data_IF_616032035570
#
_entry.id   IF_616032035570
#
_cell.length_a   1.000
_cell.length_b   1.000
_cell.length_c   1.000
_cell.angle_alpha   90.00
_cell.angle_beta   90.00
_cell.angle_gamma   90.00
#
_symmetry.space_group_name_H-M   'P 1'
#
loop_
_entity.id
_entity.type
_entity.pdbx_description
1 polymer ?
#
# COMPACT_ATOMS: atom_id res chain seq x y z
N UNK A 1 14.88 -3.82 21.41
CA UNK A 1 15.72 -4.78 20.34
C UNK A 1 14.65 -4.71 19.19
N UNK A 2 15.19 -4.40 17.88
CA UNK A 2 14.40 -3.75 16.21
C UNK A 2 14.06 -5.02 16.32
N UNK A 3 12.36 -4.85 15.43
CA UNK A 3 12.13 -6.29 15.33
C UNK A 3 11.77 -5.79 14.05
N UNK A 4 13.25 -6.92 13.23
CA UNK A 4 12.90 -7.13 11.89
C UNK A 4 11.79 -7.50 10.66
N UNK A 5 11.68 -6.88 9.61
CA UNK A 5 10.44 -6.73 9.11
C UNK A 5 10.12 -8.44 8.41
N UNK A 6 9.14 -8.95 8.04
CA UNK A 6 8.83 -10.28 7.74
C UNK A 6 9.50 -10.29 6.68
N UNK A 7 9.56 -12.05 6.23
CA UNK A 7 9.97 -11.92 4.66
C UNK A 7 9.20 -11.64 3.62
N UNK A 8 8.14 -11.94 4.09
CA UNK A 8 6.48 -11.77 3.04
C UNK A 8 7.01 -10.17 2.67
N UNK A 9 7.20 -9.25 3.70
CA UNK A 9 7.15 -7.99 3.47
C UNK A 9 8.16 -7.24 2.38
N UNK A 10 9.30 -8.08 2.65
CA UNK A 10 10.15 -7.86 1.50
C UNK A 10 10.05 -7.49 0.63
N UNK A 11 9.35 -9.07 -0.02
CA UNK A 11 8.91 -9.11 -1.38
C UNK A 11 7.68 -8.26 -1.83
N UNK A 12 6.75 -7.97 -0.61
CA UNK A 12 5.50 -6.71 -1.45
C UNK A 12 5.91 -5.86 -1.51
N UNK A 13 7.10 -5.26 -1.17
CA UNK A 13 7.72 -3.96 -1.26
C UNK A 13 8.52 -3.77 -2.19
N UNK A 14 9.38 -5.45 -2.86
CA UNK A 14 10.23 -5.15 -3.66
C UNK A 14 9.12 -4.89 -4.78
N UNK A 15 8.03 -5.70 -4.76
CA UNK A 15 6.91 -5.48 -6.02
C UNK A 15 6.47 -4.63 -6.25
N UNK A 16 5.96 -3.64 -5.04
CA UNK A 16 5.43 -2.22 -4.68
C UNK A 16 6.50 -1.35 -5.57
N UNK A 17 7.73 -1.46 -5.29
CA UNK A 17 8.90 -0.76 -5.43
C UNK A 17 8.81 -0.58 -7.28
N UNK A 18 9.22 -1.97 -7.93
CA UNK A 18 8.91 -2.09 -9.68
C UNK A 18 7.59 -1.82 -10.00
N UNK A 19 6.28 -1.88 -9.64
CA UNK A 19 5.14 -1.25 -9.52
C UNK A 19 5.19 0.44 -9.82
N UNK A 20 5.69 0.89 -8.84
CA UNK A 20 5.48 2.42 -9.07
C UNK A 20 6.58 3.02 -9.51
N UNK A 21 8.15 2.42 -9.70
CA UNK A 21 8.49 3.14 -10.39
C UNK A 21 8.30 2.92 -12.55
N UNK A 22 6.97 1.60 -12.57
CA UNK A 22 6.41 1.50 -13.71
C UNK A 22 5.75 2.76 -14.03
N UNK A 23 4.82 3.19 -13.21
CA UNK A 23 3.72 3.90 -13.48
C UNK A 23 4.55 5.29 -13.13
N UNK A 24 5.46 5.29 -12.44
CA UNK A 24 6.03 6.75 -12.75
C UNK A 24 6.48 7.20 -14.00
N UNK A 25 7.26 6.29 -14.50
CA UNK A 25 7.86 6.31 -16.04
C UNK A 25 6.86 6.53 -17.47
N UNK A 26 6.11 5.55 -17.23
CA UNK A 26 4.29 5.23 -17.85
C UNK A 26 4.00 6.80 -18.03
N UNK A 27 3.55 7.23 -16.56
CA UNK A 27 2.87 8.21 -17.21
C UNK A 27 3.17 9.84 -16.49
N UNK A 28 4.37 9.86 -16.56
CA UNK A 28 5.42 11.39 -16.35
C UNK A 28 5.06 11.71 -15.02
N UNK A 29 5.32 10.80 -13.69
CA UNK A 29 4.53 11.22 -12.23
C UNK A 29 5.87 12.15 -11.99
N UNK A 30 5.74 12.94 -11.48
CA UNK A 30 6.47 13.77 -10.67
C UNK A 30 6.13 14.26 -9.43
N UNK A 31 4.87 14.18 -8.83
CA UNK A 31 4.47 14.96 -7.61
C UNK A 31 3.58 13.86 -6.78
N UNK A 32 3.89 13.57 -5.30
CA UNK A 32 3.59 12.07 -5.63
C UNK A 32 2.28 12.63 -3.62
N UNK A 33 1.31 12.42 -3.53
CA UNK A 33 0.91 12.72 -2.10
C UNK A 33 -0.23 10.89 -1.62
N UNK A 34 0.98 10.50 -0.52
CA UNK A 34 -0.13 9.79 -0.22
C UNK A 34 -0.50 10.59 1.24
N UNK A 35 -2.30 9.57 1.21
CA UNK A 35 -3.39 10.51 1.78
C UNK A 35 -3.92 9.21 2.57
N UNK A 36 -4.44 9.20 3.93
CA UNK A 36 -3.48 9.40 4.61
C UNK A 36 -2.07 8.06 4.27
N UNK A 37 -0.73 8.49 4.79
CA UNK A 37 0.62 7.79 4.66
C UNK A 37 0.33 6.96 6.13
N UNK A 38 -0.16 6.02 6.64
CA UNK A 38 -0.73 5.07 7.49
C UNK A 38 -0.03 3.96 7.37
N UNK A 39 0.81 3.14 8.19
CA UNK A 39 1.26 1.89 7.67
C UNK A 39 -0.31 0.83 7.88
N UNK A 40 0.21 -0.59 8.02
CA UNK A 40 -0.42 -1.41 8.02
C UNK A 40 0.31 -2.80 8.46
N UNK A 41 -0.44 -3.39 8.64
CA UNK A 41 0.13 -5.27 8.90
C UNK A 41 1.34 -4.65 10.25
N UNK A 42 0.66 -3.90 11.52
CA UNK A 42 2.03 -3.34 12.24
C UNK A 42 3.39 -3.02 12.08
N UNK A 43 3.32 -2.46 10.66
CA UNK A 43 4.42 -1.66 10.68
C UNK A 43 4.11 -0.20 9.95
N UNK A 44 5.05 0.70 10.07
CA UNK A 44 4.79 2.18 9.42
C UNK A 44 4.98 2.34 8.20
N UNK A 45 4.30 3.37 7.61
CA UNK A 45 4.35 3.61 5.91
C UNK A 45 5.67 3.84 5.68
N UNK A 46 6.32 2.85 5.13
CA UNK A 46 7.53 3.06 4.23
C UNK A 46 7.41 3.05 2.51
N UNK A 47 6.11 2.74 1.93
CA UNK A 47 5.50 2.46 0.73
C UNK A 47 6.11 3.39 0.20
N UNK A 48 5.86 5.04 -0.12
CA UNK A 48 5.82 6.13 -0.82
C UNK A 48 7.79 6.06 -1.22
N UNK A 49 8.54 5.86 -0.17
CA UNK A 49 9.61 5.37 -0.58
C UNK A 49 10.32 5.18 -1.92
N UNK A 50 9.33 4.46 -2.65
CA UNK A 50 9.81 4.16 -4.14
C UNK A 50 9.61 4.95 -5.06
N UNK A 51 9.01 6.39 -4.57
CA UNK A 51 8.50 6.94 -5.41
C UNK A 51 9.35 7.95 -5.11
N UNK A 52 10.32 8.31 -4.36
CA UNK A 52 11.16 9.44 -3.68
C UNK A 52 12.15 8.43 -5.03
N UNK A 53 12.73 7.10 -4.74
CA UNK A 53 13.59 6.73 -5.47
C UNK A 53 14.00 6.67 -6.84
N UNK A 54 12.33 6.88 -7.34
CA UNK A 54 11.96 6.73 -8.87
C UNK A 54 12.15 8.73 -9.60
N UNK A 55 12.66 9.21 -8.40
CA UNK A 55 13.01 10.91 -8.59
C UNK A 55 11.50 11.64 -8.38
N UNK A 56 10.51 11.53 -7.69
CA UNK A 56 9.80 12.04 -7.44
C UNK A 56 9.51 12.87 -6.37
N UNK A 57 8.69 13.84 -6.18
CA UNK A 57 8.66 14.67 -5.40
C UNK A 57 7.51 14.19 -4.28
N UNK A 58 7.72 13.54 -2.79
CA UNK A 58 6.69 12.98 -2.33
C UNK A 58 6.64 13.79 -0.91
N UNK A 59 4.98 13.99 -0.80
CA UNK A 59 4.18 14.66 0.42
C UNK A 59 3.39 13.02 1.11
N UNK A 60 4.07 13.24 2.55
CA UNK A 60 2.99 12.21 3.28
C UNK A 60 2.18 13.06 4.39
N UNK A 61 0.91 12.63 4.36
CA UNK A 61 0.11 13.32 5.24
C UNK A 61 -0.52 12.22 6.34
N UNK A 62 -0.20 12.94 7.57
CA UNK A 62 -0.54 12.01 9.20
C UNK A 62 0.53 11.04 8.98
N UNK A 63 1.99 11.00 8.17
CA UNK A 63 2.93 10.00 8.52
C UNK A 63 2.69 9.64 9.84
N UNK A 64 3.27 8.26 10.14
CA UNK A 64 3.18 7.78 11.59
C UNK A 64 5.24 8.29 11.68
N UNK A 65 5.41 8.65 12.88
CA UNK A 65 6.98 9.50 13.03
C UNK A 65 8.13 8.44 13.21
N UNK A 66 7.95 6.79 13.51
CA UNK A 66 8.50 5.77 13.15
C UNK A 66 9.19 5.49 11.26
N UNK A 67 8.06 6.42 10.54
CA UNK A 67 8.19 6.34 9.28
C UNK A 67 9.41 7.20 8.89
N UNK A 68 9.60 8.39 9.18
CA UNK A 68 10.98 9.23 9.17
C UNK A 68 12.37 8.63 8.45
N UNK A 69 12.93 7.95 9.82
CA UNK A 69 13.91 6.72 9.38
C UNK A 69 14.39 6.39 8.21
N UNK A 70 13.48 5.70 7.48
CA UNK A 70 13.62 5.11 5.74
C UNK A 70 13.37 6.16 4.88
N UNK A 71 13.12 7.70 5.07
CA UNK A 71 13.50 8.73 4.22
C UNK A 71 14.83 8.89 4.34
N UNK A 72 15.51 9.33 6.07
CA UNK A 72 16.09 9.70 6.32
C UNK A 72 17.66 9.35 5.95
N UNK A 73 17.47 7.77 6.17
CA UNK A 73 18.47 6.54 5.63
C UNK A 73 18.78 6.62 3.68
N UNK A 74 17.99 7.01 3.18
CA UNK A 74 17.88 7.00 1.96
C UNK A 74 18.64 8.19 1.16
N UNK A 75 18.21 9.30 1.83
CA UNK A 75 18.46 10.61 1.84
C UNK A 75 17.39 11.43 0.37
N UNK A 76 16.30 10.49 0.31
CA UNK A 76 15.34 11.36 -0.46
C UNK A 76 14.15 12.25 0.38
N UNK A 77 14.36 13.49 -0.80
CA UNK A 77 13.49 14.36 -0.05
C UNK A 77 11.79 14.34 0.52
N UNK A 78 11.31 14.47 1.10
CA UNK A 78 9.78 14.04 1.57
C UNK A 78 9.14 15.81 1.83
N UNK A 79 8.16 15.79 1.99
CA UNK A 79 7.37 16.43 2.93
C UNK A 79 6.22 16.29 3.58
N UNK A 80 6.39 16.45 5.22
CA UNK A 80 5.15 15.87 5.55
C UNK A 80 4.61 16.90 6.20
N UNK A 81 2.96 16.33 6.26
CA UNK A 81 1.70 17.33 5.56
C UNK A 81 1.22 16.50 6.97
N UNK A 82 0.42 17.42 7.99
CA UNK A 82 -0.79 17.27 8.99
C UNK A 82 -1.93 17.86 8.71
N UNK A 83 -3.04 16.94 9.56
CA UNK A 83 -4.28 17.58 8.98
C UNK A 83 -5.21 16.73 9.71
N UNK A 84 -6.25 17.63 10.63
CA UNK A 84 -7.35 16.76 11.54
C UNK A 84 -8.14 16.03 10.64
N UNK A 85 -8.61 16.96 9.75
CA UNK A 85 -9.89 16.43 8.86
C UNK A 85 -9.30 15.20 7.73
N UNK A 86 -9.24 14.14 7.46
CA UNK A 86 -8.79 13.56 5.97
C UNK A 86 -9.83 13.53 5.16
N UNK A 87 -11.18 13.94 5.29
CA UNK A 87 -12.66 14.62 4.20
C UNK A 87 -12.31 15.67 3.35
N UNK A 88 -11.34 17.02 4.66
CA UNK A 88 -11.50 18.54 4.08
C UNK A 88 -10.40 18.51 4.73
N UNK A 89 -9.30 18.11 3.88
CA UNK A 89 -7.49 18.71 4.25
C UNK A 89 -7.38 20.35 4.75
N UNK A 90 -8.02 20.63 3.48
CA UNK A 90 -7.45 22.40 3.25
C UNK A 90 -6.22 22.10 2.23
N UNK A 91 -5.96 21.24 2.26
CA UNK A 91 -4.60 21.83 1.03
C UNK A 91 -5.00 21.83 -0.33
N UNK A 92 -4.15 22.29 -1.35
CA UNK A 92 -4.45 22.50 -2.76
C UNK A 92 -5.09 22.20 -3.56
N UNK A 93 -6.18 22.40 -3.90
CA UNK A 93 -6.60 21.57 -5.03
C UNK A 93 -5.62 21.50 -6.69
N UNK A 94 -5.74 20.62 -7.07
CA UNK A 94 -4.81 19.57 -8.38
C UNK A 94 -3.36 19.63 -7.37
N UNK A 95 -3.07 19.98 -6.40
CA UNK A 95 -1.47 19.97 -6.11
C UNK A 95 -0.48 19.07 -6.54
N UNK A 96 -1.04 17.56 -6.88
CA UNK A 96 -0.24 16.24 -6.95
C UNK A 96 -0.82 16.04 -8.00
N UNK A 97 0.28 15.35 -9.01
CA UNK A 97 0.31 14.29 -10.41
C UNK A 97 -0.23 12.97 -9.87
N UNK A 98 -0.27 12.31 -8.62
CA UNK A 98 -0.59 11.06 -8.45
C UNK A 98 -1.09 11.51 -6.58
N UNK A 99 -2.23 11.20 -6.62
CA UNK A 99 -3.27 11.17 -5.02
C UNK A 99 -2.90 9.33 -4.79
N UNK A 100 -2.39 8.86 -3.60
CA UNK A 100 -2.78 7.20 -3.57
C UNK A 100 -2.85 6.92 -2.06
N UNK A 101 -3.47 5.92 -1.57
CA UNK A 101 -3.32 4.78 -0.45
C UNK A 101 -3.17 3.75 -0.39
N UNK A 102 -2.92 3.44 0.74
CA UNK A 102 -2.70 1.81 1.27
C UNK A 102 -3.73 0.98 2.02
N UNK A 103 -4.72 0.70 1.29
CA UNK A 103 -5.42 0.49 1.98
C UNK A 103 -6.76 0.96 3.08
N UNK A 104 -6.32 2.20 3.24
CA UNK A 104 -7.05 3.36 3.99
C UNK A 104 -8.15 3.57 3.77
N UNK A 105 -8.54 3.73 2.35
CA UNK A 105 -10.08 3.62 1.43
C UNK A 105 -10.57 3.25 2.56
N UNK A 106 -10.30 1.99 2.25
CA UNK A 106 -11.11 0.61 3.02
C UNK A 106 -11.30 0.47 4.82
N UNK A 107 -10.48 1.44 4.83
CA UNK A 107 -10.79 1.62 6.64
C UNK A 107 -11.43 2.84 7.17
N UNK A 108 -11.75 3.78 6.24
CA UNK A 108 -11.95 5.16 6.74
C UNK A 108 -13.10 5.16 6.43
N UNK A 109 -13.99 5.46 7.39
CA UNK A 109 -15.32 5.70 8.33
C UNK A 109 -16.39 6.14 7.17
N UNK A 110 -15.78 7.25 5.85
CA UNK A 110 -16.78 8.20 5.06
C UNK A 110 -15.57 7.69 3.77
N UNK A 111 -15.97 6.56 3.17
CA UNK A 111 -14.84 6.30 2.08
C UNK A 111 -15.21 7.63 0.74
N UNK A 112 -16.29 7.83 0.49
CA UNK A 112 -16.61 8.31 -0.20
C UNK A 112 -16.11 10.11 0.36
N UNK A 113 -15.90 10.66 1.13
CA UNK A 113 -15.50 11.84 1.42
C UNK A 113 -13.64 11.58 1.18
N UNK A 114 -13.48 10.71 1.73
CA UNK A 114 -11.83 10.44 1.60
C UNK A 114 -11.67 10.62 -0.08
N UNK A 115 -12.52 9.62 -0.61
CA UNK A 115 -12.27 9.68 -2.36
C UNK A 115 -12.28 10.67 -3.37
N UNK A 116 -13.11 11.77 -2.62
CA UNK A 116 -13.47 13.00 -3.31
C UNK A 116 -12.74 13.91 -2.64
N UNK A 117 -12.15 13.86 -1.68
CA UNK A 117 -10.73 14.93 -1.35
C UNK A 117 -9.29 14.32 -1.90
N UNK A 118 -9.23 13.26 -1.95
CA UNK A 118 -8.20 12.35 -3.14
C UNK A 118 -8.29 13.16 -4.63
N UNK A 119 -9.24 13.13 -5.41
CA UNK A 119 -9.87 13.04 -6.17
C UNK A 119 -9.27 14.95 -6.29
N UNK A 120 -10.00 15.68 -5.39
CA UNK A 120 -9.99 17.29 -5.54
C UNK A 120 -8.63 17.51 -5.21
N UNK A 121 -7.93 16.51 -4.79
CA UNK A 121 -6.11 17.33 -4.69
C UNK A 121 -5.04 16.69 -5.85
N UNK A 122 -5.90 15.45 -6.67
CA UNK A 122 -5.23 15.12 -7.58
C UNK A 122 -5.28 15.85 -8.72
N UNK A 123 -4.09 16.51 -9.60
CA UNK A 123 -4.74 16.80 -10.88
C UNK A 123 -4.19 16.03 -12.42
N UNK A 124 -4.05 14.95 -11.98
CA UNK A 124 -4.17 13.89 -12.86
C UNK A 124 -4.70 12.24 -12.58
N UNK A 125 -4.46 12.03 -11.23
CA UNK A 125 -4.49 10.29 -11.62
C UNK A 125 -4.46 9.95 -9.67
N UNK A 126 -5.44 8.94 -9.51
CA UNK A 126 -6.10 8.70 -8.32
C UNK A 126 -5.46 7.38 -8.52
N UNK A 127 -4.93 6.65 -7.34
CA UNK A 127 -4.28 5.11 -6.87
C UNK A 127 -4.92 4.39 -5.66
N UNK A 128 -5.58 3.60 -6.05
CA UNK A 128 -6.08 2.18 -4.72
C UNK A 128 -4.86 1.33 -4.53
N UNK A 129 -4.48 0.64 -3.81
CA UNK A 129 -3.88 -0.23 -3.18
C UNK A 129 -4.62 -1.42 -1.77
N UNK A 130 -4.94 -2.22 -2.74
CA UNK A 130 -6.03 -3.06 -1.56
C UNK A 130 -5.34 -4.36 -1.81
N UNK A 131 -5.81 -5.34 -0.29
CA UNK A 131 -5.76 -6.65 -0.08
C UNK A 131 -6.87 -7.22 -1.19
N UNK A 132 -6.44 -8.67 -1.58
CA UNK A 132 -6.80 -9.16 -2.45
C UNK A 132 -7.93 -10.28 -1.73
N UNK A 133 -9.20 -10.09 -1.81
CA UNK A 133 -9.87 -10.91 -1.21
C UNK A 133 -9.94 -12.61 -1.67
N UNK A 134 -9.64 -12.76 -2.86
CA UNK A 134 -10.08 -14.04 -3.46
C UNK A 134 -8.57 -14.74 -3.42
N UNK A 135 -7.49 -14.28 -3.05
CA UNK A 135 -6.28 -15.04 -2.49
C UNK A 135 -6.79 -16.10 -1.57
N UNK A 136 -6.51 -17.37 -1.59
CA UNK A 136 -7.00 -18.51 -0.39
C UNK A 136 -6.51 -17.67 1.11
N UNK A 137 -5.29 -17.38 1.12
CA UNK A 137 -4.77 -16.86 2.62
C UNK A 137 -6.21 -15.64 3.30
N UNK A 138 -6.58 -15.04 2.50
CA UNK A 138 -7.54 -14.01 3.18
C UNK A 138 -8.89 -14.79 3.99
N UNK A 139 -9.18 -16.22 3.17
CA UNK A 139 -10.08 -17.19 3.82
C UNK A 139 -9.76 -17.54 5.17
N UNK A 140 -8.52 -17.80 4.82
CA UNK A 140 -7.80 -18.46 6.28
C UNK A 140 -8.12 -17.28 7.20
N UNK A 141 -7.32 -16.38 7.31
CA UNK A 141 -7.45 -15.19 7.82
C UNK A 141 -8.78 -14.65 8.66
N UNK A 142 -9.49 -14.51 7.41
CA UNK A 142 -11.01 -14.13 7.94
C UNK A 142 -11.48 -15.31 9.34
N UNK A 143 -11.35 -16.78 8.20
CA UNK A 143 -11.44 -17.78 9.12
C UNK A 143 -11.20 -17.60 10.83
N UNK A 144 -9.80 -17.28 10.67
CA UNK A 144 -8.95 -17.25 12.02
C UNK A 144 -9.92 -15.93 13.10
N UNK A 145 -10.36 -15.00 11.92
CA UNK A 145 -11.00 -13.69 13.08
C UNK A 145 -12.27 -14.70 13.90
N UNK A 146 -12.70 -15.51 12.92
CA UNK A 146 -14.02 -15.85 13.46
C UNK A 146 -13.93 -16.96 14.36
N UNK A 147 -13.16 -18.04 14.38
CA UNK A 147 -12.86 -19.31 15.48
C UNK A 147 -12.16 -18.29 16.78
N UNK A 148 -11.28 -17.50 16.64
CA UNK A 148 -10.52 -17.01 17.93
C UNK A 148 -11.49 -15.77 18.70
N UNK A 149 -12.87 -15.21 17.74
CA UNK A 149 -13.55 -14.07 18.43
C UNK A 149 -12.66 -12.89 18.52
N UNK A 150 -11.63 -12.93 17.18
CA UNK A 150 -11.19 -11.78 17.25
C UNK A 150 -12.23 -10.29 16.40
N UNK A 151 -12.32 -9.26 16.74
CA UNK A 151 -13.06 -8.30 15.68
C UNK A 151 -12.37 -8.52 14.45
N UNK A 152 -13.09 -8.03 13.06
CA UNK A 152 -12.58 -7.79 12.07
C UNK A 152 -12.49 -6.62 12.21
N UNK A 153 -11.08 -5.74 11.89
CA UNK A 153 -10.56 -4.49 12.14
C UNK A 153 -10.11 -3.97 10.55
N UNK A 154 -10.22 -4.66 10.13
CA UNK A 154 -9.15 -4.33 8.40
C UNK A 154 -10.30 -3.76 7.18
N UNK A 155 -11.15 -3.17 8.05
CA UNK A 155 -12.03 -2.30 7.20
C UNK A 155 -13.04 -3.12 5.86
N UNK A 156 -14.04 -2.43 5.32
CA UNK A 156 -14.85 -3.06 4.74
C UNK A 156 -14.06 -4.02 3.52
N UNK A 157 -14.71 -4.78 3.49
CA UNK A 157 -14.32 -6.11 2.81
C UNK A 157 -14.99 -5.66 1.03
N UNK A 158 -15.57 -4.99 0.85
CA UNK A 158 -16.03 -4.56 -0.30
C UNK A 158 -14.68 -4.16 -1.21
N UNK A 159 -14.23 -3.05 -0.31
CA UNK A 159 -12.60 -2.36 -0.75
C UNK A 159 -12.04 -3.77 -1.20
N UNK A 160 -12.06 -4.86 -0.97
CA UNK A 160 -10.92 -6.16 -0.87
C UNK A 160 -11.05 -6.86 -1.95
N UNK A 161 -11.58 -6.35 -3.26
CA UNK A 161 -11.90 -6.57 -4.33
C UNK A 161 -12.02 -5.36 -5.60
N UNK A 162 -11.03 -5.43 -6.14
CA UNK A 162 -10.70 -4.73 -7.12
C UNK A 162 -12.09 -4.62 -8.18
N UNK A 163 -12.94 -5.47 -8.40
CA UNK A 163 -14.27 -5.46 -9.27
C UNK A 163 -15.02 -4.24 -8.78
N UNK A 164 -14.91 -4.59 -7.46
CA UNK A 164 -16.30 -3.26 -6.64
C UNK A 164 -15.29 -2.02 -6.96
N UNK A 165 -13.90 -1.91 -6.21
CA UNK A 165 -13.48 -0.86 -6.37
C UNK A 165 -13.69 -0.19 -8.06
N UNK A 166 -13.22 -0.65 -8.39
CA UNK A 166 -13.39 -0.17 -10.10
C UNK A 166 -14.80 0.84 -10.25
N UNK A 167 -15.44 -0.20 -10.10
CA UNK A 167 -17.06 0.48 -10.05
C UNK A 167 -17.58 1.23 -9.50
N UNK A 168 -16.82 1.34 -8.33
CA UNK A 168 -17.30 2.16 -7.25
C UNK A 168 -16.39 3.81 -7.38
N UNK A 169 -15.59 3.50 -8.46
CA UNK A 169 -14.46 4.81 -8.81
C UNK A 169 -15.05 5.55 -10.16
N UNK A 170 -15.82 4.08 -10.92
CA UNK A 170 -16.42 4.74 -11.90
C UNK A 170 -17.57 5.51 -11.72
N UNK A 171 -18.42 5.00 -10.51
CA UNK A 171 -19.69 5.50 -10.29
C UNK A 171 -19.64 6.84 -9.75
N UNK A 172 -18.36 7.70 -9.25
CA UNK A 172 -17.46 8.88 -8.71
C UNK A 172 -17.13 9.44 -10.15
N UNK A 173 -17.29 9.40 -11.55
CA UNK A 173 -16.96 10.21 -12.52
C UNK A 173 -15.53 9.81 -12.98
N UNK A 174 -15.01 8.72 -12.33
CA UNK A 174 -13.32 8.78 -12.67
C UNK A 174 -13.10 7.60 -13.88
N UNK A 175 -12.03 7.87 -14.67
CA UNK A 175 -11.66 7.02 -15.56
C UNK A 175 -11.20 5.79 -15.41
N UNK A 176 -11.15 5.07 -15.12
CA UNK A 176 -10.44 3.64 -14.97
C UNK A 176 -9.02 3.78 -16.19
N UNK A 177 -8.13 3.92 -15.84
CA UNK A 177 -6.57 3.87 -16.52
C UNK A 177 -6.10 2.34 -16.75
N UNK A 178 -5.96 2.06 -15.43
CA UNK A 178 -5.47 0.61 -15.16
C UNK A 178 -5.83 -0.12 -14.02
N UNK A 179 -5.71 -1.17 -14.26
CA UNK A 179 -5.92 -2.46 -12.72
C UNK A 179 -5.00 -3.94 -12.65
N UNK A 180 -4.55 -4.19 -11.73
CA UNK A 180 -4.04 -5.57 -11.78
C UNK A 180 -3.76 -6.09 -10.59
N UNK A 181 -2.86 -6.66 -10.04
CA UNK A 181 -2.31 -7.14 -9.49
C UNK A 181 -0.62 -7.02 -8.95
N UNK A 182 -0.37 -6.59 -7.79
CA UNK A 182 0.85 -6.84 -7.20
C UNK A 182 0.88 -7.42 -5.40
N UNK A 183 2.44 -8.28 -5.61
CA UNK A 183 2.57 -8.94 -4.07
C UNK A 183 1.94 -10.37 -5.24
N UNK A 184 2.96 -10.98 -5.87
CA UNK A 184 2.30 -12.14 -6.30
C UNK A 184 3.28 -13.30 -6.15
N UNK A 185 3.66 -13.67 -4.66
CA UNK A 185 4.46 -15.00 -4.42
C UNK A 185 4.15 -15.89 -5.04
N UNK A 186 4.75 -16.90 -4.71
CA UNK A 186 4.64 -18.46 -5.42
C UNK A 186 4.31 -19.35 -3.66
N UNK A 187 3.48 -18.54 -2.69
CA UNK A 187 3.64 -19.07 -1.32
C UNK A 187 2.00 -18.12 -1.20
N UNK A 188 1.28 -18.56 -0.05
CA UNK A 188 0.42 -17.84 0.37
C UNK A 188 0.53 -17.25 1.17
N UNK A 189 -0.18 -15.93 1.43
CA UNK A 189 -0.29 -15.02 2.36
C UNK A 189 -0.05 -15.30 3.87
N UNK A 190 0.78 -15.28 5.01
CA UNK A 190 1.16 -15.82 5.95
C UNK A 190 0.69 -14.69 7.12
N UNK A 191 0.62 -13.10 6.59
CA UNK A 191 0.57 -12.41 8.03
C UNK A 191 -0.27 -12.14 8.01
N UNK A 192 -1.57 -12.47 8.06
CA UNK A 192 -3.11 -12.55 8.95
C UNK A 192 -2.74 -13.65 10.32
N UNK A 193 -1.78 -14.26 10.08
CA UNK A 193 -0.94 -15.16 11.59
C UNK A 193 -0.47 -14.35 12.32
N UNK A 194 0.22 -13.34 11.79
CA UNK A 194 1.16 -12.57 12.64
C UNK A 194 0.36 -11.55 12.73
N UNK A 195 -0.69 -10.83 12.39
CA UNK A 195 -1.91 -10.03 12.88
C UNK A 195 -2.44 -10.99 13.78
N UNK A 196 -2.62 -11.96 14.02
CA UNK A 196 -3.39 -12.53 15.03
C UNK A 196 -2.38 -13.13 16.19
N UNK A 197 -1.29 -13.21 15.83
CA UNK A 197 -0.14 -13.08 17.63
C UNK A 197 -0.20 -11.92 18.08
N UNK A 198 -0.07 -11.14 17.30
CA UNK A 198 0.68 -9.43 17.69
C UNK A 198 -1.26 -9.27 18.60
N UNK A 199 -2.01 -9.58 18.05
CA UNK A 199 -3.36 -9.03 18.57
C UNK A 199 -3.79 -9.94 20.36
N UNK A 200 -3.11 -11.19 20.04
CA UNK A 200 -3.08 -12.52 21.53
C UNK A 200 -2.39 -11.56 22.79
N UNK A 201 -1.28 -11.11 22.12
CA UNK A 201 0.14 -10.79 22.56
C UNK A 201 0.11 -9.15 23.59
N UNK A 202 -1.18 -8.36 23.04
CA UNK A 202 -1.32 -7.37 23.65
C UNK A 202 -0.23 -6.35 23.42
N UNK A 203 0.70 -6.86 22.00
CA UNK A 203 1.73 -5.76 22.07
C UNK A 203 1.41 -4.08 21.66
N UNK A 204 2.16 -3.48 22.45
CA UNK A 204 2.30 -2.20 21.77
C UNK A 204 3.28 -1.53 21.28
N UNK A 205 2.30 -1.78 19.79
CA UNK A 205 3.27 -1.68 18.15
C UNK A 205 4.29 -0.06 18.11
N UNK A 206 3.97 0.72 19.07
CA UNK A 206 4.60 1.70 19.50
C UNK A 206 5.95 1.87 19.57
N UNK A 207 5.98 0.94 20.93
CA UNK A 207 6.80 -0.09 21.55
C UNK A 207 8.15 -0.39 20.51
N UNK A 208 7.68 -0.96 19.15
CA UNK A 208 8.85 -1.89 18.63
C UNK A 208 9.56 -0.86 17.68
N UNK A 209 10.97 -0.87 17.94
CA UNK A 209 11.62 -0.33 17.12
C UNK A 209 11.72 -1.06 15.74
N UNK A 210 11.42 -0.93 14.33
CA UNK A 210 10.98 -1.38 13.27
C UNK A 210 12.69 -1.01 12.40
N UNK A 211 13.07 -2.02 12.00
CA UNK A 211 13.96 -2.29 10.82
C UNK A 211 14.01 -2.78 9.68
N UNK A 212 13.87 -2.36 8.19
CA UNK A 212 14.25 -2.85 6.99
C UNK A 212 15.06 -3.85 6.37
N UNK A 213 15.14 -4.56 6.10
CA UNK A 213 15.63 -5.34 5.44
C UNK A 213 15.86 -4.71 3.16
N UNK A 214 14.56 -4.27 3.32
CA UNK A 214 14.58 -3.53 1.89
C UNK A 214 15.30 -2.22 1.54
N UNK A 215 14.92 -1.16 3.06
CA UNK A 215 15.64 0.08 2.86
C UNK A 215 17.27 -0.20 2.91
N UNK A 216 17.53 -1.24 3.67
CA UNK A 216 19.03 -1.49 3.46
C UNK A 216 19.39 -1.77 1.66
N UNK A 217 18.61 -2.57 1.61
CA UNK A 217 19.15 -3.18 0.05
C UNK A 217 18.97 -2.02 -1.05
N UNK A 218 17.76 -1.38 -0.89
CA UNK A 218 17.55 0.09 -1.58
C UNK A 218 18.85 0.97 -1.49
N UNK A 219 19.45 1.03 -0.21
CA UNK A 219 20.61 2.13 0.16
C UNK A 219 21.77 1.33 -0.93
N UNK A 220 22.04 -0.01 -0.95
CA UNK A 220 23.23 -0.98 -0.93
C UNK A 220 22.87 -0.74 -2.61
N UNK A 221 21.83 -0.36 -3.58
CA UNK A 221 21.87 -0.32 -4.56
C UNK A 221 21.22 -1.82 -5.10
N UNK A 222 21.05 -2.57 -4.40
CA UNK A 222 21.31 -4.17 -4.48
C UNK A 222 19.96 -4.88 -3.88
N UNK A 223 19.30 -6.16 -4.60
CA UNK A 223 18.14 -6.52 -3.73
C UNK A 223 18.98 -8.15 -3.92
N UNK A 224 18.45 -8.81 -3.22
CA UNK A 224 18.89 -10.71 -2.59
C UNK A 224 18.46 -11.06 -4.19
N UNK A 225 18.85 -12.09 -4.80
CA UNK A 225 18.91 -12.98 -6.01
C UNK A 225 17.76 -13.91 -5.58
N UNK A 226 17.29 -14.05 -4.62
CA UNK A 226 16.29 -15.58 -4.38
C UNK A 226 14.65 -13.94 -4.35
N UNK A 227 14.71 -12.65 -3.96
CA UNK A 227 13.77 -11.79 -4.00
C UNK A 227 13.55 -11.27 -5.72
N UNK A 228 14.44 -11.08 -6.32
CA UNK A 228 14.88 -11.33 -7.93
C UNK A 228 14.29 -12.05 -8.59
N UNK A 229 14.31 -13.91 -8.04
CA UNK A 229 13.92 -14.91 -8.90
C UNK A 229 12.46 -14.85 -8.35
N UNK A 230 11.84 -14.76 -7.33
CA UNK A 230 10.77 -14.94 -6.46
C UNK A 230 9.71 -13.87 -7.75
N UNK A 231 9.99 -12.83 -8.35
CA UNK A 231 9.37 -11.82 -8.70
C UNK A 231 9.12 -12.19 -10.25
N UNK A 232 10.03 -13.69 -10.48
CA UNK A 232 9.56 -13.75 -11.93
C UNK A 232 8.08 -14.78 -11.93
N UNK A 233 7.54 -15.10 -11.04
CA UNK A 233 6.18 -15.39 -10.69
C UNK A 233 5.40 -13.92 -10.94
N UNK A 234 5.57 -13.19 -10.87
CA UNK A 234 4.65 -12.00 -11.23
C UNK A 234 4.80 -11.74 -12.61
N UNK A 235 5.83 -11.76 -13.44
CA UNK A 235 5.97 -11.72 -14.43
C UNK A 235 5.82 -12.59 -15.67
N UNK A 236 5.08 -13.44 -15.21
CA UNK A 236 4.30 -14.51 -16.11
C UNK A 236 3.12 -14.11 -17.29
N UNK A 237 3.38 -14.64 -17.97
CA UNK A 237 1.88 -13.71 -19.10
C UNK A 237 1.25 -13.94 -18.71
N UNK A 238 0.64 -14.49 -17.58
CA UNK A 238 -0.80 -14.12 -17.10
C UNK A 238 -1.97 -13.12 -16.93
N UNK A 239 -2.87 -13.53 -17.58
CA UNK A 239 -4.41 -12.08 -17.16
C UNK A 239 -4.32 -12.31 -15.97
N UNK A 240 -4.13 -10.86 -14.98
CA UNK A 240 -4.24 -10.52 -14.22
C UNK A 240 -5.37 -11.01 -13.03
N UNK A 241 -6.59 -11.37 -13.96
CA UNK A 241 -7.59 -11.59 -13.35
C UNK A 241 -7.27 -12.95 -12.81
N UNK A 242 -6.44 -14.37 -13.43
CA UNK A 242 -5.95 -15.25 -13.27
C UNK A 242 -4.79 -15.21 -11.84
N UNK A 243 -4.00 -14.11 -11.67
CA UNK A 243 -2.99 -13.98 -11.07
C UNK A 243 -3.89 -13.39 -9.57
N UNK A 244 -4.90 -12.95 -9.65
CA UNK A 244 -5.96 -12.94 -8.31
C UNK A 244 -5.84 -13.84 -7.48
N UNK A 245 -5.44 -15.32 -8.42
CA UNK A 245 -6.01 -16.68 -7.29
C UNK A 245 -4.87 -16.60 -5.98
N UNK A 246 -3.35 -15.91 -6.90
CA UNK A 246 -2.22 -16.13 -5.68
C UNK A 246 -1.87 -15.15 -5.37
N UNK A 247 -2.34 -13.28 -6.01
CA UNK A 247 -1.59 -12.32 -5.49
C UNK A 247 -1.92 -12.02 -4.36
N UNK A 248 -1.81 -11.19 -3.06
CA UNK A 248 -1.96 -11.06 -1.89
C UNK A 248 -2.84 -9.23 -2.08
N UNK A 249 -1.97 -8.56 -3.32
CA UNK A 249 -2.71 -7.08 -3.17
C UNK A 249 -3.04 -7.46 -4.37
N UNK A 250 -3.82 -6.59 -4.80
CA UNK A 250 -4.37 -5.58 -6.08
C UNK A 250 -4.01 -4.24 -5.96
N UNK A 251 -4.47 -3.37 -7.43
CA UNK A 251 -4.32 -1.72 -7.61
C UNK A 251 -5.15 -1.43 -8.55
N UNK A 252 -5.80 -0.33 -8.78
CA UNK A 252 -6.45 0.94 -9.10
C UNK A 252 -6.15 1.74 -9.48
N UNK A 253 -5.86 1.84 -10.79
CA UNK A 253 -5.55 3.57 -10.88
C UNK A 253 -6.49 3.91 -11.91
N UNK A 254 -6.94 5.35 -11.28
CA UNK A 254 -7.81 6.01 -12.26
C UNK A 254 -7.39 7.20 -12.61
N UNK A 255 -8.03 7.92 -13.67
CA UNK A 255 -8.12 9.73 -13.95
C UNK A 255 -9.03 10.22 -13.42
N UNK A 256 -8.92 11.16 -13.59
CA UNK A 256 -9.76 12.59 -12.79
C UNK A 256 -10.72 12.79 -14.25
#
# INVERSE_FOLDING_TARGET
>A
MAEMEGKGLDFERYALNKLFKKLVRRHGIRNVLELPAKGEKAMPSIYSVAFGEAGCDVSLVNPEPKSSWAWEELGHPVSYLSCDDLDHTGFQENGWDLVWNFMQLSQHATQEALLREMVRLSRGYVMFIGVNRFNPGFFSHRTCHRIFDVPWNHGDVRFMSPFFVKRYFKERGLQIIRAGVVDCPPYPDSLGFRDMRLHRMNVDLNKIDWDSRTIHWMKAGSYPPKIKLLYLAEQLPLPWRIKLIYAHLFWVLAKK
#
